data_IF_021349506294
#
_entry.id   IF_021349506294
#
_cell.length_a   1.000
_cell.length_b   1.000
_cell.length_c   1.000
_cell.angle_alpha   90.00
_cell.angle_beta   90.00
_cell.angle_gamma   90.00
#
_symmetry.space_group_name_H-M   'P 1'
#
loop_
_entity.id
_entity.type
_entity.pdbx_description
1 polymer ?
#
# COMPACT_ATOMS: atom_id res chain seq x y z
N UNK A 1 14.38 -12.32 -7.23
CA UNK A 1 13.14 -11.51 -7.79
C UNK A 1 12.12 -11.11 -7.02
N UNK A 2 10.75 -10.31 -7.42
CA UNK A 2 10.05 -10.05 -7.20
C UNK A 2 9.03 -9.49 -8.44
N UNK A 3 7.90 -9.96 -8.24
CA UNK A 3 6.64 -9.96 -8.84
C UNK A 3 5.67 -9.17 -8.38
N UNK A 4 5.26 -8.38 -10.19
CA UNK A 4 4.01 -7.54 -9.88
C UNK A 4 2.77 -8.04 -9.31
N UNK A 5 2.45 -7.45 -8.24
CA UNK A 5 0.75 -8.24 -7.99
C UNK A 5 -0.36 -7.30 -9.42
N UNK A 6 0.15 -6.60 -10.05
CA UNK A 6 -0.73 -6.08 -10.96
C UNK A 6 -0.87 -6.40 -13.12
N UNK A 7 0.61 -6.84 -12.88
CA UNK A 7 0.93 -7.71 -14.24
C UNK A 7 1.72 -9.06 -14.29
N UNK A 8 1.40 -10.19 -13.19
CA UNK A 8 2.32 -10.98 -12.92
C UNK A 8 3.67 -11.00 -13.87
N UNK A 9 4.32 -10.22 -14.47
CA UNK A 9 5.83 -9.94 -14.14
C UNK A 9 6.83 -10.10 -12.89
N UNK A 10 7.47 -10.95 -14.09
CA UNK A 10 9.02 -11.04 -12.50
C UNK A 10 10.11 -9.84 -13.26
N UNK A 11 10.52 -9.70 -11.89
CA UNK A 11 11.84 -8.54 -12.17
C UNK A 11 12.84 -8.97 -11.10
N UNK A 12 14.39 -8.48 -12.09
CA UNK A 12 14.99 -8.58 -10.59
C UNK A 12 15.11 -7.56 -9.78
N UNK A 13 15.00 -7.12 -8.50
CA UNK A 13 14.97 -5.94 -7.31
C UNK A 13 15.86 -5.43 -7.86
N UNK A 14 17.17 -5.29 -8.29
CA UNK A 14 18.40 -4.44 -8.83
C UNK A 14 17.62 -3.76 -9.77
N UNK A 15 17.10 -4.16 -10.49
CA UNK A 15 16.66 -3.48 -11.72
C UNK A 15 15.46 -2.67 -11.48
N UNK A 16 14.41 -2.73 -10.50
CA UNK A 16 13.59 -2.19 -10.10
C UNK A 16 14.21 -1.10 -8.38
N UNK A 17 15.09 -0.93 -8.63
CA UNK A 17 15.65 -0.23 -7.44
C UNK A 17 14.68 -0.98 -6.23
N UNK A 18 14.91 -2.72 -5.56
CA UNK A 18 13.83 -3.33 -4.69
C UNK A 18 15.56 -4.05 -4.11
N UNK A 19 16.37 -3.49 -2.48
CA UNK A 19 16.42 -4.12 -2.00
C UNK A 19 16.18 -5.58 -1.16
N UNK A 20 17.28 -6.54 -1.19
CA UNK A 20 16.51 -8.03 -0.29
C UNK A 20 15.82 -7.13 0.96
N UNK A 21 16.26 -6.29 1.77
CA UNK A 21 16.02 -5.79 3.03
C UNK A 21 14.44 -5.62 2.95
N UNK A 22 14.63 -4.72 2.24
CA UNK A 22 13.08 -4.06 1.53
C UNK A 22 11.72 -5.09 0.90
N UNK A 23 12.76 -5.87 0.21
CA UNK A 23 11.73 -7.25 -0.31
C UNK A 23 11.16 -7.60 0.48
N UNK A 24 11.91 -7.77 2.00
CA UNK A 24 10.85 -8.72 3.25
C UNK A 24 9.64 -7.42 3.53
N UNK A 25 9.92 -6.78 3.20
CA UNK A 25 8.82 -5.78 3.83
C UNK A 25 7.69 -5.22 3.39
N UNK A 26 7.33 -6.01 1.98
CA UNK A 26 6.56 -5.80 1.41
C UNK A 26 5.59 -6.57 1.16
N UNK A 27 4.03 -6.51 1.50
CA UNK A 27 3.13 -7.41 0.70
C UNK A 27 2.85 -7.73 -0.33
N UNK A 28 2.33 -6.13 -1.12
CA UNK A 28 2.34 -5.99 -2.25
C UNK A 28 3.43 -5.16 -3.22
N UNK A 29 3.26 -5.55 -4.54
CA UNK A 29 4.71 -4.89 -5.41
C UNK A 29 3.92 -4.08 -6.36
N UNK A 30 4.34 -3.35 -7.15
CA UNK A 30 3.68 -2.29 -8.22
C UNK A 30 4.96 -1.72 -8.79
N UNK A 31 4.54 -2.79 -10.07
CA UNK A 31 6.03 -2.14 -10.80
C UNK A 31 5.89 -0.36 -11.01
N UNK A 32 7.48 -0.13 -12.33
CA UNK A 32 6.89 1.26 -12.76
C UNK A 32 6.16 1.71 -13.74
N UNK A 33 5.93 0.23 -14.71
CA UNK A 33 4.91 0.24 -15.91
C UNK A 33 3.48 0.34 -15.47
N UNK A 34 2.99 -0.22 -14.29
CA UNK A 34 1.89 -0.10 -13.73
C UNK A 34 1.21 1.04 -13.17
N UNK A 35 2.84 1.78 -12.61
CA UNK A 35 2.40 3.01 -11.80
C UNK A 35 2.46 4.07 -12.72
N UNK A 36 3.25 3.92 -13.96
CA UNK A 36 2.79 5.46 -15.05
C UNK A 36 1.82 5.13 -15.83
N UNK A 37 1.02 3.93 -16.10
CA UNK A 37 -0.14 3.47 -16.85
C UNK A 37 -1.01 4.46 -15.26
N UNK A 38 -1.34 4.58 -14.29
CA UNK A 38 -2.30 4.92 -13.35
C UNK A 38 -2.57 6.47 -13.38
N UNK A 39 -2.32 7.14 -14.40
CA UNK A 39 -3.59 8.27 -14.36
C UNK A 39 -4.48 8.06 -13.11
N UNK A 40 -3.42 8.79 -11.17
CA UNK A 40 -4.12 8.74 -10.38
C UNK A 40 -4.96 7.37 -10.07
N UNK A 41 -4.27 6.26 -8.93
CA UNK A 41 -5.05 6.23 -7.89
C UNK A 41 -3.87 4.91 -7.14
N UNK A 42 -4.33 5.02 -5.75
CA UNK A 42 -3.41 3.98 -4.89
C UNK A 42 -1.97 4.97 -4.56
N UNK A 43 -1.91 6.04 -3.55
CA UNK A 43 -0.55 5.63 -2.76
C UNK A 43 -0.97 4.25 -1.96
N UNK A 44 -0.64 3.74 -1.47
CA UNK A 44 -0.17 2.70 -0.15
C UNK A 44 0.79 2.28 0.07
N UNK A 45 1.10 3.36 0.62
CA UNK A 45 2.03 2.98 1.91
C UNK A 45 1.11 2.72 2.95
N UNK A 46 1.11 1.11 3.12
CA UNK A 46 0.33 0.12 4.49
C UNK A 46 1.06 0.80 5.57
N UNK A 47 0.74 2.18 6.10
CA UNK A 47 1.38 2.38 7.71
C UNK A 47 -0.07 2.36 8.19
N UNK A 48 -0.65 1.48 9.08
CA UNK A 48 -1.55 1.06 9.67
C UNK A 48 -3.02 2.47 9.52
N UNK A 49 -3.71 1.79 9.12
CA UNK A 49 -4.91 2.57 8.70
C UNK A 49 -6.14 2.36 10.08
N UNK A 50 -5.71 1.68 11.10
CA UNK A 50 -6.32 1.21 12.39
C UNK A 50 -6.22 2.67 13.30
N UNK A 51 -5.08 3.37 13.48
CA UNK A 51 -5.46 4.50 14.25
C UNK A 51 -6.14 5.90 13.57
N UNK A 52 -5.68 5.84 12.37
CA UNK A 52 -6.54 6.87 11.84
C UNK A 52 -7.92 7.70 11.76
N UNK A 53 -8.36 6.50 11.71
CA UNK A 53 -9.76 5.92 11.80
C UNK A 53 -10.48 6.60 13.22
N UNK A 54 -9.49 6.69 13.84
CA UNK A 54 -9.87 6.85 15.61
C UNK A 54 -10.15 8.63 15.86
N UNK A 55 -9.40 8.98 15.13
CA UNK A 55 -9.11 10.93 15.30
C UNK A 55 -9.98 11.52 14.26
N UNK A 56 -10.07 10.68 13.37
CA UNK A 56 -11.14 11.72 12.07
C UNK A 56 -12.38 11.21 12.92
N UNK A 57 -13.18 10.70 13.22
CA UNK A 57 -14.25 9.65 14.15
C UNK A 57 -14.55 10.81 15.52
N UNK A 58 -14.35 11.69 15.51
CA UNK A 58 -14.42 12.68 16.22
C UNK A 58 -15.57 12.15 17.06
N UNK A 59 -15.46 11.63 18.62
CA UNK A 59 -16.54 10.86 19.27
C UNK A 59 -16.70 12.51 20.20
N UNK A 60 -18.12 12.53 19.81
CA UNK A 60 -18.73 12.78 20.85
C UNK A 60 -19.42 11.70 22.01
N UNK A 61 -19.17 11.99 23.60
CA UNK A 61 -19.75 10.85 23.93
C UNK A 61 -21.43 10.60 24.25
N UNK A 62 -22.24 9.68 24.11
CA UNK A 62 -23.58 9.48 24.29
C UNK A 62 -24.29 10.24 23.56
N UNK A 63 -25.17 9.43 22.72
CA UNK A 63 -26.63 9.67 22.68
C UNK A 63 -27.47 8.21 22.15
N UNK A 64 -28.23 8.02 23.31
CA UNK A 64 -29.25 6.29 23.76
C UNK A 64 -30.27 6.54 22.27
N UNK A 65 -30.53 5.22 22.46
CA UNK A 65 -32.23 4.67 22.38
C UNK A 65 -32.61 4.19 20.61
N UNK A 66 -33.17 3.19 20.00
CA UNK A 66 -33.98 2.55 21.13
C UNK A 66 -33.88 1.10 20.94
#
# INVERSE_FOLDING_TARGET
MITCDYCDEWFHGAYVNIFPTESLSFDKYKCAKCKEGARSDIMTLHYDEMEASRYLRGGTPGALSQ
#
